data_IF_286845061905
#
_entry.id   IF_286845061905
#
_cell.length_a   1.000
_cell.length_b   1.000
_cell.length_c   1.000
_cell.angle_alpha   90.00
_cell.angle_beta   90.00
_cell.angle_gamma   90.00
#
_symmetry.space_group_name_H-M   'P 1'
#
loop_
_entity.id
_entity.type
_entity.pdbx_description
1 polymer ?
#
# COMPACT_ATOMS: atom_id res chain seq x y z
N UNK A 1 12.62 -16.77 -16.13
CA UNK A 1 14.15 -16.92 -15.61
C UNK A 1 14.61 -16.56 -14.30
N UNK A 2 14.02 -15.11 -13.74
CA UNK A 2 14.02 -15.10 -12.56
C UNK A 2 14.92 -13.74 -12.62
N UNK A 3 15.54 -13.27 -13.64
CA UNK A 3 16.34 -12.23 -14.25
C UNK A 3 15.85 -10.86 -14.27
N UNK A 4 16.16 -9.60 -13.76
CA UNK A 4 15.30 -8.63 -13.99
C UNK A 4 16.07 -7.89 -14.92
N UNK A 5 15.11 -7.48 -16.34
CA UNK A 5 15.92 -7.08 -17.17
C UNK A 5 16.07 -5.60 -17.24
N UNK A 6 14.32 -5.05 -16.88
CA UNK A 6 14.05 -3.62 -17.32
C UNK A 6 13.46 -3.52 -15.80
N UNK A 7 13.14 -2.14 -15.47
CA UNK A 7 12.05 -1.55 -14.45
C UNK A 7 12.28 0.13 -14.72
N UNK A 8 10.92 0.60 -14.67
CA UNK A 8 10.66 1.95 -14.84
C UNK A 8 9.39 2.34 -14.50
N UNK A 9 9.46 3.79 -14.00
CA UNK A 9 8.11 4.50 -13.22
C UNK A 9 7.72 5.21 -14.30
N UNK A 10 6.66 5.19 -14.47
CA UNK A 10 5.71 5.94 -15.78
C UNK A 10 5.68 7.57 -15.29
N UNK A 11 5.78 8.00 -14.25
CA UNK A 11 6.51 9.70 -13.80
C UNK A 11 7.80 9.94 -14.43
N UNK A 12 8.38 9.15 -15.06
CA UNK A 12 9.77 9.89 -15.81
C UNK A 12 9.42 10.05 -16.82
N UNK A 13 8.19 9.80 -17.54
CA UNK A 13 7.89 9.35 -18.63
C UNK A 13 7.17 10.80 -18.86
N UNK A 14 6.47 10.37 -18.10
CA UNK A 14 4.58 11.73 -18.50
C UNK A 14 5.08 13.02 -17.29
N UNK A 15 6.66 13.09 -16.76
CA UNK A 15 6.53 14.19 -15.74
C UNK A 15 5.77 15.04 -15.26
N UNK A 16 4.82 13.98 -14.11
CA UNK A 16 4.21 13.98 -13.24
C UNK A 16 4.30 12.82 -12.49
N UNK A 17 4.43 13.96 -11.47
CA UNK A 17 4.90 13.32 -9.85
C UNK A 17 4.20 12.01 -9.59
N UNK A 18 4.61 10.92 -9.23
CA UNK A 18 3.60 9.64 -8.92
C UNK A 18 2.46 9.56 -9.76
N UNK A 19 2.47 9.98 -11.73
CA UNK A 19 1.77 9.83 -12.51
C UNK A 19 0.20 9.33 -12.01
N UNK A 20 -0.19 10.31 -11.08
CA UNK A 20 -2.08 10.24 -10.09
C UNK A 20 -2.41 9.63 -11.57
N UNK A 21 -3.42 8.48 -10.84
CA UNK A 21 -4.99 7.95 -12.41
C UNK A 21 -4.28 7.82 -13.57
N UNK A 22 -2.57 7.84 -13.70
CA UNK A 22 -2.10 6.98 -15.42
C UNK A 22 -2.03 5.79 -14.71
N UNK A 23 -1.96 4.71 -16.14
CA UNK A 23 -1.69 3.40 -15.78
C UNK A 23 -0.09 3.41 -16.98
N UNK A 24 0.60 2.95 -16.16
CA UNK A 24 2.30 2.38 -16.86
C UNK A 24 2.30 1.82 -18.33
N UNK A 25 1.51 2.77 -19.08
CA UNK A 25 1.80 2.62 -20.43
C UNK A 25 3.13 3.01 -21.12
N UNK A 26 3.64 4.32 -20.41
CA UNK A 26 4.82 4.54 -21.34
C UNK A 26 6.15 3.75 -20.96
N UNK A 27 6.16 3.39 -19.51
CA UNK A 27 7.11 2.02 -18.65
C UNK A 27 6.74 0.63 -18.77
N UNK A 28 5.83 0.71 -19.35
CA UNK A 28 5.86 -0.81 -19.96
C UNK A 28 6.18 -1.23 -21.34
N UNK A 29 6.10 0.08 -22.23
CA UNK A 29 6.44 0.30 -23.71
C UNK A 29 8.02 0.33 -23.42
N UNK A 30 8.70 1.26 -22.77
CA UNK A 30 10.18 1.34 -22.76
C UNK A 30 10.78 -0.11 -21.97
N UNK A 31 10.05 -0.98 -21.02
CA UNK A 31 10.60 -2.39 -20.60
C UNK A 31 10.79 -3.32 -21.93
N UNK A 32 9.52 -2.92 -22.34
CA UNK A 32 9.42 -3.95 -24.02
C UNK A 32 10.75 -4.48 -25.10
N UNK A 33 10.75 -2.19 -25.37
CA UNK A 33 11.66 -2.31 -26.40
C UNK A 33 12.95 -1.98 -25.90
N UNK A 34 13.77 -2.21 -24.34
CA UNK A 34 14.71 -2.22 -24.14
C UNK A 34 15.36 -3.79 -24.12
N UNK A 35 14.54 -4.42 -23.76
CA UNK A 35 14.49 -6.16 -23.95
C UNK A 35 14.17 -6.45 -24.92
N UNK A 36 13.76 -6.06 -25.91
CA UNK A 36 13.52 -6.45 -27.65
C UNK A 36 12.80 -7.31 -27.89
N UNK A 37 11.75 -7.44 -26.91
CA UNK A 37 10.86 -8.32 -27.05
C UNK A 37 9.40 -7.54 -27.56
N UNK A 38 8.78 -7.94 -28.42
CA UNK A 38 7.04 -7.70 -28.69
C UNK A 38 5.81 -8.24 -27.93
N UNK A 39 5.26 -7.93 -27.86
CA UNK A 39 3.46 -8.09 -26.82
C UNK A 39 3.41 -9.69 -26.70
N UNK A 40 3.89 -10.64 -28.18
CA UNK A 40 3.33 -11.73 -28.67
C UNK A 40 4.46 -12.34 -27.73
N UNK A 41 5.62 -12.07 -27.33
CA UNK A 41 6.60 -12.68 -26.93
C UNK A 41 6.25 -12.47 -25.40
N UNK A 42 5.73 -11.98 -24.80
CA UNK A 42 5.31 -12.19 -23.28
C UNK A 42 4.16 -13.07 -22.77
N UNK A 43 4.33 -13.87 -21.86
CA UNK A 43 3.76 -15.10 -21.58
C UNK A 43 2.59 -14.81 -20.57
N UNK A 44 2.89 -13.40 -19.36
CA UNK A 44 2.49 -13.18 -18.12
C UNK A 44 2.21 -11.67 -17.93
N UNK A 45 1.33 -11.15 -17.19
CA UNK A 45 1.22 -10.44 -16.75
C UNK A 45 0.97 -10.07 -15.60
N UNK A 46 2.12 -9.83 -14.43
CA UNK A 46 1.82 -9.70 -12.75
C UNK A 46 0.75 -8.43 -12.09
N UNK A 47 0.02 -8.42 -11.51
CA UNK A 47 -1.07 -7.17 -10.95
C UNK A 47 -0.61 -7.35 -9.54
N UNK A 48 0.15 -6.41 -9.29
CA UNK A 48 0.22 -6.41 -7.66
C UNK A 48 -0.65 -5.88 -6.86
N UNK A 49 -1.84 -6.73 -6.95
CA UNK A 49 -3.42 -6.92 -6.39
C UNK A 49 -4.23 -8.03 -6.81
N UNK A 50 -4.60 -8.09 -5.44
CA UNK A 50 -5.37 -9.57 -5.71
C UNK A 50 -6.75 -9.41 -5.05
N UNK A 51 -7.80 -10.19 -5.87
CA UNK A 51 -9.18 -10.31 -5.20
C UNK A 51 -8.80 -11.24 -3.74
N UNK A 52 -9.76 -10.54 -2.74
CA UNK A 52 -9.68 -11.13 -1.59
C UNK A 52 -11.09 -11.62 -1.23
N UNK A 53 -11.08 -13.22 -0.54
CA UNK A 53 -12.81 -13.34 0.01
C UNK A 53 -13.35 -12.85 1.12
N UNK A 54 -14.59 -13.38 0.87
CA UNK A 54 -15.17 -12.76 1.75
C UNK A 54 -15.04 -13.46 3.33
N UNK A 55 -14.34 -14.44 3.47
CA UNK A 55 -14.06 -15.08 4.62
C UNK A 55 -12.48 -15.12 4.99
N UNK A 56 -12.05 -13.50 4.31
CA UNK A 56 -10.82 -13.13 4.69
C UNK A 56 -10.90 -12.52 6.24
N UNK A 57 -9.99 -12.70 7.47
CA UNK A 57 -10.07 -12.05 8.78
C UNK A 57 -9.57 -10.75 8.86
N UNK A 58 -8.70 -10.00 7.50
CA UNK A 58 -8.68 -8.59 6.93
C UNK A 58 -9.84 -8.13 7.23
N UNK A 59 -10.98 -8.31 6.21
CA UNK A 59 -12.33 -7.89 6.05
C UNK A 59 -13.25 -7.81 7.21
N UNK A 60 -13.00 -8.46 8.32
CA UNK A 60 -13.76 -8.78 9.35
C UNK A 60 -13.03 -7.92 10.91
N UNK A 61 -11.64 -7.98 10.31
CA UNK A 61 -10.55 -7.09 11.47
C UNK A 61 -10.97 -5.15 11.42
N UNK A 62 -11.06 -5.31 10.01
CA UNK A 62 -11.64 -3.58 9.60
C UNK A 62 -13.06 -3.58 9.90
N UNK A 63 -13.83 -4.36 10.00
CA UNK A 63 -14.93 -3.58 10.24
C UNK A 63 -15.48 -3.95 11.98
N UNK A 64 -14.54 -4.77 12.84
CA UNK A 64 -14.41 -4.70 14.09
C UNK A 64 -14.32 -3.12 14.40
N UNK A 65 -12.74 -2.75 13.99
CA UNK A 65 -11.60 -1.81 14.45
C UNK A 65 -12.82 -0.69 14.03
N UNK A 66 -13.35 -0.42 12.80
CA UNK A 66 -14.12 0.70 12.76
C UNK A 66 -15.89 0.35 13.08
N UNK A 67 -15.95 -0.14 14.01
CA UNK A 67 -17.22 -0.55 14.48
C UNK A 67 -18.58 1.10 14.53
N UNK A 68 -17.83 2.09 14.86
CA UNK A 68 -18.22 3.30 14.95
C UNK A 68 -18.37 4.05 13.51
N UNK A 69 -18.25 3.42 12.51
CA UNK A 69 -18.82 3.65 10.96
C UNK A 69 -19.23 2.15 10.22
N UNK A 70 -20.50 1.84 10.14
CA UNK A 70 -20.85 0.84 10.21
C UNK A 70 -21.25 0.75 8.55
N UNK A 71 -22.28 2.27 8.13
CA UNK A 71 -21.76 2.54 6.95
C UNK A 71 -20.81 1.54 5.79
N UNK A 72 -19.34 2.51 6.28
CA UNK A 72 -18.21 2.10 5.68
C UNK A 72 -17.71 1.17 5.85
N UNK A 73 -17.75 0.58 7.34
CA UNK A 73 -17.22 -0.83 7.27
C UNK A 73 -18.17 -2.15 6.53
N UNK A 74 -19.73 -1.88 6.48
CA UNK A 74 -20.26 -2.68 5.42
C UNK A 74 -20.05 -2.20 3.84
N UNK A 75 -20.00 -1.13 3.45
CA UNK A 75 -19.09 -1.33 2.11
C UNK A 75 -18.17 -1.86 2.34
N UNK A 76 -17.37 -1.88 2.84
CA UNK A 76 -15.69 -2.37 2.80
C UNK A 76 -16.10 -3.71 2.73
N UNK A 77 -16.85 -4.65 3.44
CA UNK A 77 -16.89 -6.02 3.46
C UNK A 77 -17.78 -6.51 2.10
N UNK A 78 -18.44 -5.77 1.35
CA UNK A 78 -19.62 -5.75 0.23
C UNK A 78 -18.71 -5.55 -1.19
N UNK A 79 -17.71 -4.45 -0.89
CA UNK A 79 -17.58 -3.80 -2.17
C UNK A 79 -15.58 -3.84 -2.00
N UNK A 80 -15.26 -4.50 -1.19
CA UNK A 80 -13.84 -4.89 -1.04
C UNK A 80 -12.78 -5.31 -2.28
N UNK A 81 -13.75 -5.99 -3.08
CA UNK A 81 -12.69 -6.05 -4.36
C UNK A 81 -12.89 -5.38 -6.07
N UNK A 82 -13.90 -4.45 -5.27
CA UNK A 82 -14.32 -2.94 -6.42
C UNK A 82 -12.72 -2.45 -6.78
N UNK A 83 -12.23 -2.17 -5.85
CA UNK A 83 -10.70 -1.76 -6.22
C UNK A 83 -9.90 -2.51 -7.23
N UNK A 84 -9.94 -3.40 -6.72
CA UNK A 84 -9.06 -5.14 -7.78
C UNK A 84 -9.92 -4.71 -9.01
N UNK A 85 -10.85 -5.13 -9.13
CA UNK A 85 -12.07 -5.06 -10.33
C UNK A 85 -11.54 -4.07 -11.77
N UNK A 86 -11.36 -2.63 -10.80
CA UNK A 86 -11.44 -1.39 -11.50
C UNK A 86 -9.89 -1.28 -11.92
N UNK A 87 -9.20 -2.13 -11.46
CA UNK A 87 -7.44 -1.63 -11.70
C UNK A 87 -7.15 -2.71 -12.89
N UNK A 88 -7.68 -4.43 -12.53
CA UNK A 88 -7.96 -5.30 -13.80
C UNK A 88 -8.48 -4.38 -15.19
N UNK A 89 -9.79 -3.69 -15.44
CA UNK A 89 -9.93 -3.14 -16.34
C UNK A 89 -9.03 -2.33 -17.00
N UNK A 90 -8.34 -1.26 -16.12
CA UNK A 90 -7.75 -0.39 -16.43
C UNK A 90 -6.23 -0.73 -16.99
N UNK A 91 -5.98 -2.25 -16.63
CA UNK A 91 -4.94 -3.08 -17.07
C UNK A 91 -5.11 -3.34 -18.59
N UNK A 92 -5.60 -4.17 -18.23
CA UNK A 92 -6.21 -4.79 -19.81
C UNK A 92 -6.34 -3.93 -20.64
N UNK A 93 -6.87 -2.90 -20.48
CA UNK A 93 -7.06 -1.74 -21.65
C UNK A 93 -5.80 -1.07 -22.02
N UNK A 94 -5.11 -0.91 -21.20
CA UNK A 94 -3.26 -0.80 -20.88
C UNK A 94 -2.64 -1.49 -22.00
N UNK A 95 -2.70 -3.05 -21.61
CA UNK A 95 -2.36 -3.79 -22.67
C UNK A 95 -2.88 -4.02 -23.80
N UNK A 96 -3.95 -4.01 -24.23
CA UNK A 96 -4.33 -4.13 -25.37
C UNK A 96 -3.89 -2.61 -26.71
N UNK A 97 -3.87 -1.05 -25.73
CA UNK A 97 -3.34 -0.15 -26.04
C UNK A 97 -1.36 -0.97 -26.41
N UNK A 98 -0.98 -1.48 -26.01
CA UNK A 98 0.51 -1.69 -26.10
C UNK A 98 0.60 -2.77 -27.24
N UNK A 99 -1.00 -3.40 -27.89
CA UNK A 99 -0.97 -4.43 -28.86
C UNK A 99 -0.73 -5.90 -28.09
N UNK A 100 -1.27 -6.08 -26.77
CA UNK A 100 -0.96 -7.48 -26.60
C UNK A 100 -2.67 -7.98 -27.02
N UNK A 101 -2.33 -9.17 -26.98
CA UNK A 101 -3.85 -10.55 -27.50
C UNK A 101 -4.50 -11.02 -25.94
N UNK A 102 -5.26 -10.04 -25.10
CA UNK A 102 -5.98 -10.62 -24.21
C UNK A 102 -6.53 -12.28 -23.80
N UNK A 103 -6.25 -12.99 -25.03
CA UNK A 103 -6.45 -14.44 -24.99
C UNK A 103 -5.51 -14.88 -24.61
N UNK A 104 -4.58 -14.58 -25.29
CA UNK A 104 -2.75 -15.49 -25.19
C UNK A 104 -2.37 -15.01 -23.93
N UNK A 105 -2.47 -13.93 -23.43
CA UNK A 105 -1.30 -13.59 -22.09
C UNK A 105 -2.52 -13.95 -20.58
N UNK A 106 -1.35 -14.20 -20.20
CA UNK A 106 -2.26 -15.01 -19.08
C UNK A 106 -2.30 -13.93 -17.99
N UNK A 107 -3.23 -13.53 -17.29
CA UNK A 107 -2.41 -12.21 -16.12
C UNK A 107 -2.82 -12.59 -14.82
N UNK A 108 -1.61 -12.49 -13.83
CA UNK A 108 -1.58 -12.99 -12.76
C UNK A 108 -1.90 -11.99 -11.41
N UNK A 109 -2.74 -12.09 -10.91
CA UNK A 109 -2.92 -11.37 -9.16
C UNK A 109 -2.10 -11.96 -8.05
N UNK A 110 -1.45 -10.86 -7.81
CA UNK A 110 -0.31 -11.06 -6.26
C UNK A 110 -1.16 -9.82 -5.59
N UNK A 111 -0.90 -10.92 -4.39
CA UNK A 111 -1.45 -9.93 -3.40
C UNK A 111 -0.07 -8.77 -2.49
N UNK A 112 -0.41 -7.48 -3.00
CA UNK A 112 0.29 -6.49 -2.52
C UNK A 112 1.58 -6.61 -2.17
N UNK A 113 1.42 -7.03 -0.50
CA UNK A 113 2.68 -7.32 0.26
C UNK A 113 3.74 -8.35 -0.04
N UNK A 114 3.09 -9.30 -0.87
CA UNK A 114 3.86 -9.86 -1.35
C UNK A 114 4.74 -9.69 -2.84
N UNK A 115 4.43 -8.94 -3.44
CA UNK A 115 4.49 -8.18 -4.55
C UNK A 115 5.89 -7.57 -4.27
N UNK A 116 6.05 -7.06 -2.62
CA UNK A 116 6.82 -5.89 -2.33
C UNK A 116 7.56 -6.92 -1.76
N UNK A 117 7.29 -8.20 -0.98
CA UNK A 117 8.38 -9.36 -0.25
C UNK A 117 9.29 -9.77 -1.59
N UNK A 118 8.42 -10.44 -2.92
CA UNK A 118 9.09 -10.63 -3.83
C UNK A 118 10.43 -9.51 -4.72
N UNK A 119 9.89 -8.49 -4.72
CA UNK A 119 10.84 -7.61 -5.39
C UNK A 119 12.12 -7.46 -4.44
N UNK A 120 11.91 -7.46 -2.96
CA UNK A 120 13.27 -7.25 -2.21
C UNK A 120 13.85 -8.59 -1.86
N UNK A 121 12.87 -9.72 -1.89
CA UNK A 121 13.34 -10.76 -1.76
C UNK A 121 14.74 -11.65 -3.21
N UNK A 122 14.07 -11.39 -3.83
CA UNK A 122 14.17 -12.06 -5.24
C UNK A 122 15.40 -11.51 -6.09
N UNK A 123 15.15 -9.99 -5.53
CA UNK A 123 16.56 -9.04 -6.28
C UNK A 123 17.55 -8.42 -5.52
N UNK A 124 17.46 -8.85 -4.16
CA UNK A 124 18.66 -8.56 -3.07
C UNK A 124 19.83 -9.52 -3.50
N UNK A 125 19.75 -10.34 -4.03
CA UNK A 125 20.99 -10.76 -3.96
C UNK A 125 21.18 -12.20 -2.79
N UNK A 126 20.43 -11.84 -1.52
CA UNK A 126 20.96 -13.38 -0.98
C UNK A 126 19.88 -14.44 -0.83
N UNK A 127 20.57 -15.58 -0.74
CA UNK A 127 20.79 -17.07 -1.16
C UNK A 127 20.58 -17.49 0.03
N UNK A 128 20.44 -17.57 1.60
CA UNK A 128 20.13 -17.89 2.79
C UNK A 128 18.80 -17.75 3.16
N UNK A 129 18.49 -18.55 4.06
CA UNK A 129 17.08 -18.16 4.54
C UNK A 129 17.17 -16.64 5.55
N UNK A 130 16.20 -16.39 4.77
CA UNK A 130 15.70 -14.49 5.12
C UNK A 130 14.84 -14.12 5.67
N UNK A 131 14.75 -13.42 6.53
CA UNK A 131 13.60 -12.75 6.83
C UNK A 131 13.18 -11.71 5.85
N UNK A 132 12.03 -10.95 6.28
CA UNK A 132 11.04 -10.53 5.16
C UNK A 132 10.14 -9.47 5.84
N UNK A 133 10.60 -8.30 6.05
CA UNK A 133 9.56 -7.46 6.67
C UNK A 133 9.10 -6.51 5.40
N UNK A 134 7.84 -6.39 5.34
CA UNK A 134 6.95 -4.97 4.99
C UNK A 134 6.04 -4.33 5.81
N UNK A 135 6.66 -2.82 5.33
CA UNK A 135 5.57 -2.21 6.16
C UNK A 135 4.77 -1.16 4.72
N UNK A 136 3.81 -0.85 5.28
CA UNK A 136 3.16 0.02 3.84
C UNK A 136 1.89 0.99 4.59
N UNK A 137 1.28 1.51 4.09
CA UNK A 137 0.47 2.29 4.58
C UNK A 137 -1.01 1.27 3.51
N UNK A 138 -1.37 0.29 3.10
CA UNK A 138 -2.17 -0.40 2.68
C UNK A 138 -2.42 -0.83 1.56
N UNK A 139 -1.92 -2.35 1.36
CA UNK A 139 -2.21 -3.21 0.59
C UNK A 139 -4.04 -3.47 -0.04
N UNK A 140 -4.42 -4.84 -0.38
CA UNK A 140 -5.49 -5.24 -0.25
C UNK A 140 -6.56 -4.17 0.94
N UNK A 141 -6.06 -5.01 2.59
CA UNK A 141 -6.77 -4.96 3.46
C UNK A 141 -5.45 -4.81 4.58
N UNK A 142 -3.84 -5.86 3.88
CA UNK A 142 -2.50 -6.02 5.05
C UNK A 142 -2.03 -4.56 4.77
N UNK A 143 -1.47 -4.31 6.06
CA UNK A 143 -0.70 -3.00 6.40
C UNK A 143 1.10 -3.46 6.70
N UNK A 144 0.87 -4.53 6.65
CA UNK A 144 2.67 -5.27 7.72
C UNK A 144 2.30 -6.33 7.16
N UNK A 145 3.79 -7.01 6.14
CA UNK A 145 3.92 -8.49 5.97
C UNK A 145 4.75 -8.85 7.25
N UNK A 146 4.97 -10.24 7.61
CA UNK A 146 6.33 -10.78 7.85
C UNK A 146 6.53 -12.17 7.30
N UNK A 147 7.42 -12.20 6.72
CA UNK A 147 7.84 -13.40 5.83
C UNK A 147 9.30 -14.01 6.00
N UNK A 148 9.18 -15.33 5.44
CA UNK A 148 10.76 -16.06 5.20
C UNK A 148 10.80 -16.29 4.06
N UNK A 149 11.69 -15.76 3.23
CA UNK A 149 12.58 -16.26 2.12
C UNK A 149 13.50 -17.10 2.51
N UNK A 150 13.29 -18.39 1.17
CA UNK A 150 14.23 -19.61 1.43
C UNK A 150 14.13 -20.47 0.09
N UNK A 151 15.27 -21.40 -0.17
CA UNK A 151 15.19 -21.28 -1.42
C UNK A 151 14.19 -20.98 -2.73
N UNK A 152 14.42 -19.53 -2.92
CA UNK A 152 13.69 -18.77 -3.81
C UNK A 152 12.05 -19.08 -3.86
N UNK A 153 11.37 -19.26 -2.51
CA UNK A 153 10.23 -19.12 -2.10
C UNK A 153 10.19 -18.02 -1.05
N UNK A 154 8.96 -17.51 -0.70
CA UNK A 154 8.40 -16.84 0.18
C UNK A 154 7.28 -17.10 0.98
N UNK A 155 7.86 -18.01 2.44
CA UNK A 155 6.63 -18.03 3.59
C UNK A 155 5.69 -16.97 4.03
N UNK A 156 4.89 -16.62 3.94
CA UNK A 156 4.13 -15.48 5.06
C UNK A 156 4.10 -16.44 6.04
N UNK A 157 4.33 -15.50 7.10
CA UNK A 157 4.01 -15.96 8.62
C UNK A 157 3.13 -15.01 9.18
N UNK A 158 2.83 -13.59 9.36
CA UNK A 158 2.14 -13.32 9.69
C UNK A 158 1.43 -11.43 9.24
N UNK A 159 0.38 -11.53 9.22
CA UNK A 159 0.20 -9.66 8.55
C UNK A 159 -0.23 -9.27 9.66
N UNK A 160 -0.43 -8.29 9.95
CA UNK A 160 -1.40 -6.66 10.29
C UNK A 160 -2.25 -5.84 9.48
N UNK A 161 -3.77 -5.91 10.01
CA UNK A 161 -4.74 -5.22 8.79
C UNK A 161 -4.86 -3.96 9.66
N UNK A 162 -5.53 -3.07 8.25
CA UNK A 162 -6.12 -1.87 8.16
C UNK A 162 -7.38 -2.28 9.53
N UNK A 163 -7.30 -1.07 10.27
CA UNK A 163 -6.39 0.42 10.82
C UNK A 163 -5.06 -0.02 11.12
N UNK A 164 -4.57 -1.08 11.72
CA UNK A 164 -3.74 -0.70 12.45
C UNK A 164 -2.38 -0.98 11.71
N UNK A 165 -1.79 -0.36 10.94
CA UNK A 165 -0.86 0.43 10.00
C UNK A 165 0.10 1.62 10.83
N UNK A 166 1.35 1.34 10.65
CA UNK A 166 2.34 2.45 10.47
C UNK A 166 2.59 3.27 9.96
N UNK A 167 2.32 3.08 8.37
CA UNK A 167 2.22 3.68 7.55
C UNK A 167 1.21 4.45 7.08
N UNK A 168 -0.04 3.93 7.71
CA UNK A 168 -1.20 5.02 7.78
C UNK A 168 -1.18 6.02 8.83
N UNK A 169 -0.52 5.53 10.32
CA UNK A 169 -0.74 6.84 11.32
C UNK A 169 1.11 7.35 10.84
N UNK A 170 1.80 7.67 10.00
CA UNK A 170 2.84 7.86 9.51
C UNK A 170 2.30 9.16 8.54
N UNK A 171 1.46 8.85 7.72
CA UNK A 171 0.75 9.02 6.44
C UNK A 171 -0.46 10.62 7.28
N UNK A 172 -0.85 9.81 8.50
CA UNK A 172 -1.92 10.82 9.21
C UNK A 172 -1.09 12.00 9.59
N UNK A 173 0.09 11.63 10.08
CA UNK A 173 1.00 12.64 10.99
C UNK A 173 1.78 13.56 9.89
N UNK A 174 2.05 12.85 8.80
CA UNK A 174 2.30 14.01 7.60
C UNK A 174 1.22 14.72 7.32
N UNK A 175 0.09 14.61 7.36
CA UNK A 175 -0.98 15.44 7.04
C UNK A 175 -1.70 16.05 8.16
N UNK A 176 -0.93 16.01 9.42
CA UNK A 176 -1.42 16.95 10.54
C UNK A 176 0.10 18.11 10.36
N UNK A 177 1.05 17.47 10.45
CA UNK A 177 2.24 18.98 10.08
C UNK A 177 1.75 19.63 8.79
N UNK A 178 0.69 19.69 8.27
CA UNK A 178 0.21 20.75 7.06
C UNK A 178 0.95 20.05 5.62
N UNK A 179 1.51 18.73 5.20
CA UNK A 179 2.24 18.09 4.13
C UNK A 179 1.13 17.18 3.44
N UNK A 180 0.84 16.86 2.46
CA UNK A 180 0.14 16.00 1.43
C UNK A 180 0.88 14.61 1.99
N UNK A 181 -0.61 13.83 2.32
CA UNK A 181 -0.36 12.70 2.25
C UNK A 181 0.13 11.62 1.03
N UNK A 182 1.06 11.00 1.24
CA UNK A 182 1.15 10.26 -0.02
C UNK A 182 2.16 10.78 -0.53
N UNK A 183 2.95 11.56 -0.68
CA UNK A 183 3.73 13.26 -0.83
C UNK A 183 4.86 13.61 -0.10
N UNK A 184 4.02 13.59 1.09
CA UNK A 184 4.75 14.68 2.51
C UNK A 184 5.74 13.87 3.22
N UNK A 185 5.71 12.44 3.30
CA UNK A 185 6.43 11.61 4.36
C UNK A 185 8.01 11.82 4.10
N UNK A 186 8.49 11.79 3.17
CA UNK A 186 9.72 11.84 2.67
C UNK A 186 10.34 13.37 3.66
N UNK A 187 9.96 14.50 3.83
CA UNK A 187 9.79 15.71 4.13
C UNK A 187 9.55 15.28 5.84
N UNK A 188 9.02 14.77 6.65
CA UNK A 188 8.50 14.32 7.56
C UNK A 188 9.77 13.90 8.46
N UNK A 189 10.27 12.80 7.28
CA UNK A 189 11.62 12.53 7.52
C UNK A 189 12.48 13.26 7.47
N UNK A 190 12.54 14.46 6.66
CA UNK A 190 14.03 15.16 6.40
C UNK A 190 14.17 16.45 7.82
N UNK A 191 12.59 16.22 8.46
CA UNK A 191 12.15 17.10 9.60
C UNK A 191 12.77 16.03 10.98
N UNK A 192 13.05 14.88 10.79
CA UNK A 192 12.94 14.57 12.15
C UNK A 192 14.41 14.57 13.20
N UNK A 193 15.38 14.82 12.77
CA UNK A 193 17.05 15.19 13.04
C UNK A 193 16.91 16.87 13.86
N UNK A 194 15.55 17.29 13.78
CA UNK A 194 15.46 18.98 14.46
C UNK A 194 14.63 18.74 15.54
N UNK A 195 13.95 17.70 15.70
CA UNK A 195 12.40 17.26 16.34
C UNK A 195 13.62 16.88 18.22
N UNK A 196 12.69 16.95 19.00
CA UNK A 196 12.87 16.66 20.53
C UNK A 196 11.65 15.50 20.79
N UNK A 197 12.75 14.07 20.53
CA UNK A 197 11.58 12.43 20.55
C UNK A 197 11.37 12.61 22.12
N UNK A 198 12.12 13.34 23.53
CA UNK A 198 11.28 13.09 24.60
C UNK A 198 9.94 14.16 24.76
N UNK A 199 9.54 14.40 23.84
CA UNK A 199 8.47 16.01 24.23
C UNK A 199 7.59 14.83 23.95
N UNK A 200 6.86 14.50 23.67
CA UNK A 200 5.16 13.24 23.35
C UNK A 200 6.12 11.59 23.23
N UNK A 201 5.10 11.03 23.88
CA UNK A 201 5.00 9.54 24.26
C UNK A 201 4.30 9.27 23.03
N UNK A 202 4.55 8.47 22.21
CA UNK A 202 3.79 8.46 20.62
C UNK A 202 3.32 6.79 21.25
N UNK A 203 3.72 5.95 22.36
CA UNK A 203 2.78 4.46 22.72
C UNK A 203 1.33 4.79 22.39
N UNK A 204 1.25 6.17 23.13
CA UNK A 204 -0.46 6.51 22.58
C UNK A 204 -1.07 6.33 21.54
N UNK A 205 -0.56 6.41 20.33
CA UNK A 205 -0.86 6.19 19.31
C UNK A 205 -0.50 4.76 18.14
N UNK A 206 0.19 4.17 18.43
CA UNK A 206 0.65 2.98 18.29
C UNK A 206 1.66 1.97 19.69
N UNK A 207 0.71 0.41 19.59
CA UNK A 207 1.40 0.09 20.68
C UNK A 207 1.51 -1.49 20.19
N UNK A 208 2.15 -2.42 21.06
CA UNK A 208 2.01 -4.11 20.33
C UNK A 208 1.45 -4.57 21.53
N UNK A 209 0.38 -4.74 21.10
CA UNK A 209 -0.49 -5.81 22.79
C UNK A 209 -0.65 -7.50 22.08
N UNK A 210 -0.21 -8.43 22.79
CA UNK A 210 -0.33 -9.88 22.85
C UNK A 210 -0.02 -10.26 21.33
N UNK A 211 1.15 -9.44 20.62
CA UNK A 211 1.93 -9.40 19.70
C UNK A 211 1.03 -9.01 18.44
N UNK A 212 0.17 -8.02 18.33
CA UNK A 212 -1.03 -7.30 17.42
C UNK A 212 -0.23 -5.76 17.70
N UNK A 213 -0.22 -5.76 16.41
CA UNK A 213 0.09 -4.11 15.96
C UNK A 213 -1.60 -3.04 16.55
N UNK A 214 -1.47 -1.99 17.42
CA UNK A 214 -2.53 -1.63 17.57
C UNK A 214 -2.22 -0.10 17.45
N UNK A 215 -3.12 0.63 16.81
CA UNK A 215 -3.30 2.40 16.53
C UNK A 215 -4.51 2.58 16.99
N UNK A 216 -4.51 3.24 17.70
CA UNK A 216 -5.40 4.05 18.37
C UNK A 216 -6.50 4.75 17.27
N UNK A 217 -7.34 4.72 17.24
CA UNK A 217 -8.34 4.71 15.90
C UNK A 217 -9.13 6.05 16.38
N UNK A 218 -8.63 6.77 17.36
CA UNK A 218 -9.43 7.98 18.05
C UNK A 218 -8.73 9.48 18.02
N UNK A 219 -7.39 8.70 17.17
CA UNK A 219 -6.40 9.76 17.41
C UNK A 219 -5.52 9.80 15.68
N UNK A 220 -5.32 8.86 15.19
CA UNK A 220 -5.35 8.53 13.62
C UNK A 220 -5.69 7.02 12.80
N UNK A 221 -5.52 7.20 11.77
CA UNK A 221 -6.01 6.57 11.00
C UNK A 221 -8.13 6.92 10.93
N UNK A 222 -8.43 7.47 11.24
CA UNK A 222 -10.14 8.35 11.08
C UNK A 222 -10.77 8.32 10.11
N UNK A 223 -11.79 7.46 9.83
CA UNK A 223 -12.80 7.70 8.97
C UNK A 223 -14.11 8.42 9.49
N UNK A 224 -14.66 8.50 8.45
CA UNK A 224 -15.96 9.09 8.52
C UNK A 224 -16.27 10.18 9.85
N UNK A 225 -17.52 10.46 10.29
CA UNK A 225 -17.78 11.86 11.21
C UNK A 225 -16.39 12.00 12.15
N UNK A 226 -15.49 11.00 12.08
CA UNK A 226 -14.36 11.51 13.68
C UNK A 226 -13.29 12.11 13.02
N UNK A 227 -13.19 12.28 11.58
CA UNK A 227 -11.92 13.06 10.95
C UNK A 227 -12.07 14.70 11.28
N UNK A 228 -11.25 14.96 11.62
CA UNK A 228 -10.59 16.10 11.43
C UNK A 228 -10.97 17.13 10.37
N UNK A 229 -11.67 18.22 10.35
CA UNK A 229 -11.87 18.86 9.33
C UNK A 229 -11.71 20.03 9.31
N UNK A 230 -11.11 20.62 8.03
CA UNK A 230 -10.30 22.24 7.93
C UNK A 230 -10.56 22.61 7.10
N UNK A 231 -11.49 23.77 6.05
CA UNK A 231 -11.52 24.41 5.01
C UNK A 231 -12.37 23.47 4.00
N UNK A 232 -12.94 22.60 4.30
CA UNK A 232 -14.12 21.66 3.39
C UNK A 232 -13.18 20.64 3.21
N UNK A 233 -11.88 20.14 3.62
CA UNK A 233 -11.42 19.20 3.80
C UNK A 233 -11.22 18.15 4.99
N UNK A 234 -11.44 16.84 4.74
CA UNK A 234 -11.10 15.61 5.82
C UNK A 234 -9.56 15.18 5.55
N UNK A 235 -9.28 15.16 7.06
CA UNK A 235 -8.18 14.23 7.24
C UNK A 235 -8.29 13.30 8.12
N UNK A 236 -7.06 11.99 8.12
CA UNK A 236 -7.01 11.16 8.38
C UNK A 236 -6.70 11.36 10.24
N UNK A 237 -6.54 12.04 10.37
CA UNK A 237 -6.77 12.60 11.92
C UNK A 237 -7.49 12.81 12.16
N UNK A 238 -7.63 12.77 13.84
CA UNK A 238 -8.77 13.40 14.73
C UNK A 238 -8.62 14.77 15.20
N UNK A 239 -9.77 15.33 15.78
CA UNK A 239 -9.91 16.51 17.04
C UNK A 239 -9.01 16.37 18.21
N UNK A 240 -8.63 15.21 18.58
CA UNK A 240 -8.04 14.48 19.85
C UNK A 240 -6.66 15.02 19.32
N UNK A 241 -6.21 14.57 18.62
CA UNK A 241 -4.74 14.78 17.80
C UNK A 241 -4.02 15.75 17.58
N UNK A 242 -5.39 16.82 17.59
CA UNK A 242 -4.96 18.73 17.25
C UNK A 242 -4.83 18.86 18.85
N UNK A 243 -5.68 18.66 19.83
CA UNK A 243 -6.01 18.52 21.10
C UNK A 243 -4.75 18.13 21.79
N UNK A 244 -3.92 17.24 21.44
CA UNK A 244 -3.02 16.82 22.23
C UNK A 244 -1.37 17.19 21.59
N UNK A 245 -1.49 17.25 20.69
CA UNK A 245 -0.09 17.63 19.50
C UNK A 245 -0.17 19.24 19.87
N UNK A 246 -1.53 20.07 19.51
CA UNK A 246 -1.40 21.54 19.54
C UNK A 246 -2.05 21.96 18.23
N UNK A 247 -2.43 23.18 17.85
CA UNK A 247 -2.89 23.51 17.06
C UNK A 247 -1.48 23.79 15.21
N UNK A 248 -2.10 23.29 14.59
CA UNK A 248 -1.63 23.00 13.25
C UNK A 248 -0.60 24.27 12.72
#
# INVERSE_FOLDING_TARGET
DGKLVAAAEEERFVRDKHAKNRMPYEAAKFCLEFAGLKPGDVDAVAIPFSPISLAEKARWHYAKRYWYAPDRSLYAILTGNRRYFRYKKRIEWCLQQLGFDLKKIEIVPVEHHLAHASSAYHCSGFTEKTAILGIDGKGEYATTFFGVGENGKITKIKEFYDPDSLGGLYGALTEYLGFEMLDGEYKVMGMAPYGDPTRYDFSRLARFENGELVIDTDYANVIGLRRYKENGKDFYFSPKLVGWLGPR
#
